data_IF_858071698199
#
_entry.id   IF_858071698199
#
_cell.length_a   1.000
_cell.length_b   1.000
_cell.length_c   1.000
_cell.angle_alpha   90.00
_cell.angle_beta   90.00
_cell.angle_gamma   90.00
#
_symmetry.space_group_name_H-M   'P 1'
#
loop_
_entity.id
_entity.type
_entity.pdbx_description
1 polymer ?
#
# COMPACT_ATOMS: atom_id res chain seq x y z
N UNK A 1 -3.41 -29.35 9.41
CA UNK A 1 -1.68 -29.12 8.80
C UNK A 1 -1.49 -29.37 7.26
N UNK A 2 -2.50 -29.77 6.82
CA UNK A 2 -2.39 -30.15 5.31
C UNK A 2 -2.63 -28.77 4.91
N UNK A 3 -3.49 -27.87 5.17
CA UNK A 3 -3.78 -26.43 4.48
C UNK A 3 -2.58 -25.66 4.74
N UNK A 4 -2.00 -25.69 5.87
CA UNK A 4 -0.73 -25.09 6.30
C UNK A 4 -0.02 -25.60 5.09
N UNK A 5 0.32 -26.64 4.76
CA UNK A 5 1.68 -26.99 3.97
C UNK A 5 1.02 -26.55 2.47
N UNK A 6 -0.15 -26.46 2.18
CA UNK A 6 -0.68 -26.05 1.00
C UNK A 6 -0.48 -24.65 0.87
N UNK A 7 -0.38 -23.90 1.77
CA UNK A 7 -0.21 -22.10 1.97
C UNK A 7 1.33 -21.90 1.77
N UNK A 8 1.88 -22.78 2.34
CA UNK A 8 3.43 -22.47 2.35
C UNK A 8 4.45 -22.73 0.98
N UNK A 9 3.10 -23.55 0.47
CA UNK A 9 3.94 -24.64 -1.09
C UNK A 9 3.51 -23.58 -1.97
N UNK A 10 2.33 -23.01 -1.75
CA UNK A 10 1.67 -21.94 -3.04
C UNK A 10 2.57 -20.60 -2.55
N UNK A 11 2.73 -20.12 -1.76
CA UNK A 11 3.72 -19.02 -1.17
C UNK A 11 5.24 -19.35 -1.78
N UNK A 12 5.83 -20.28 -1.99
CA UNK A 12 6.91 -20.47 -2.62
C UNK A 12 7.04 -20.15 -4.02
N UNK A 13 6.24 -21.47 -4.58
CA UNK A 13 5.85 -20.57 -5.83
C UNK A 13 5.83 -19.47 -6.00
N UNK A 14 4.51 -18.85 -5.91
CA UNK A 14 4.88 -17.08 -5.87
C UNK A 14 6.02 -16.36 -6.27
N UNK A 15 6.26 -17.21 -4.83
CA UNK A 15 8.46 -16.21 -4.79
C UNK A 15 9.04 -16.45 -5.98
N UNK A 16 8.94 -17.97 -6.69
CA UNK A 16 9.42 -17.99 -7.65
C UNK A 16 8.96 -17.50 -9.11
N UNK A 17 7.99 -17.47 -8.88
CA UNK A 17 7.19 -16.53 -10.24
C UNK A 17 7.74 -14.66 -10.08
N UNK A 18 7.65 -14.34 -9.09
CA UNK A 18 7.96 -13.08 -8.91
C UNK A 18 9.30 -12.83 -9.22
N UNK A 19 10.46 -13.68 -8.63
CA UNK A 19 11.74 -13.53 -9.11
C UNK A 19 11.80 -13.41 -10.82
N UNK A 20 10.66 -14.37 -11.64
CA UNK A 20 11.00 -14.09 -13.10
C UNK A 20 10.53 -12.45 -13.13
N UNK A 21 9.53 -12.65 -12.92
CA UNK A 21 8.67 -11.07 -13.39
C UNK A 21 9.16 -10.29 -13.20
N UNK A 22 9.87 -9.66 -11.99
CA UNK A 22 10.37 -8.80 -11.40
C UNK A 22 11.46 -8.70 -12.44
N UNK A 23 12.27 -9.52 -12.69
CA UNK A 23 13.41 -9.71 -13.87
C UNK A 23 13.04 -9.07 -15.29
N UNK A 24 12.26 -9.86 -15.42
CA UNK A 24 11.31 -9.20 -16.72
C UNK A 24 10.96 -7.51 -16.66
N UNK A 25 9.78 -7.07 -15.88
CA UNK A 25 9.41 -5.74 -15.41
C UNK A 25 10.48 -4.73 -15.52
N UNK A 26 11.99 -5.13 -14.70
CA UNK A 26 12.73 -4.30 -14.62
C UNK A 26 13.66 -4.46 -15.75
N UNK A 27 13.70 -4.71 -16.82
CA UNK A 27 14.35 -4.97 -17.95
C UNK A 27 13.39 -4.85 -19.03
N UNK A 28 12.17 -4.46 -18.85
CA UNK A 28 11.12 -3.87 -19.81
C UNK A 28 11.29 -2.29 -19.66
N UNK A 29 10.37 -1.71 -20.87
CA UNK A 29 10.00 -0.32 -20.95
C UNK A 29 8.71 0.10 -19.57
N UNK A 30 8.36 -1.51 -19.34
CA UNK A 30 6.90 -0.59 -18.67
C UNK A 30 7.53 -0.03 -17.30
N UNK A 31 6.19 1.06 -16.77
CA UNK A 31 6.49 1.74 -15.44
C UNK A 31 5.71 0.92 -14.79
N UNK A 32 4.55 -0.09 -14.87
CA UNK A 32 3.36 -0.18 -13.73
C UNK A 32 3.46 -1.84 -14.75
N UNK A 33 2.75 -2.82 -13.73
CA UNK A 33 2.68 -3.82 -13.69
C UNK A 33 1.32 -4.45 -12.83
N UNK A 34 0.56 -5.04 -13.06
CA UNK A 34 0.12 -5.86 -12.32
C UNK A 34 0.09 -7.67 -12.45
N UNK A 35 0.99 -8.12 -11.35
CA UNK A 35 1.79 -9.10 -10.98
C UNK A 35 0.47 -10.83 -10.59
N UNK A 36 -0.72 -9.80 -9.37
CA UNK A 36 -1.28 -10.99 -9.15
C UNK A 36 -3.04 -10.12 -8.97
N UNK A 37 -3.98 -11.24 -9.16
CA UNK A 37 -5.18 -10.66 -9.11
C UNK A 37 -5.89 -12.24 -7.87
N UNK A 38 -6.22 -11.72 -6.26
CA UNK A 38 -7.13 -12.04 -5.56
C UNK A 38 -8.43 -11.74 -5.83
N UNK A 39 -9.31 -12.63 -6.11
CA UNK A 39 -10.45 -13.10 -5.59
C UNK A 39 -11.45 -14.28 -5.75
N UNK A 40 -12.40 -14.37 -5.08
CA UNK A 40 -13.07 -15.46 -4.24
C UNK A 40 -13.44 -16.67 -5.34
N UNK A 41 -13.61 -15.50 -6.88
CA UNK A 41 -13.84 -16.44 -8.11
C UNK A 41 -12.85 -17.02 -8.66
N UNK A 42 -12.73 -17.55 -9.38
CA UNK A 42 -11.46 -18.11 -10.34
C UNK A 42 -11.89 -17.87 -11.13
N UNK A 43 -13.11 -17.12 -12.45
CA UNK A 43 -13.43 -16.07 -13.35
C UNK A 43 -12.74 -14.79 -13.55
N UNK A 44 -12.73 -14.18 -11.61
CA UNK A 44 -12.33 -12.98 -11.13
C UNK A 44 -10.54 -13.15 -10.87
N UNK A 45 -9.89 -14.29 -10.78
CA UNK A 45 -8.76 -14.69 -10.63
C UNK A 45 -7.60 -14.10 -11.91
N UNK A 46 -8.21 -13.23 -12.64
CA UNK A 46 -7.44 -13.27 -13.99
C UNK A 46 -6.75 -11.80 -13.57
N UNK A 47 -5.39 -11.92 -14.15
CA UNK A 47 -4.63 -10.69 -13.69
C UNK A 47 -5.15 -9.94 -15.15
N UNK A 48 -5.05 -8.42 -14.79
CA UNK A 48 -5.88 -7.45 -16.02
C UNK A 48 -4.40 -7.13 -16.69
N UNK A 49 -4.89 -6.82 -18.00
CA UNK A 49 -3.94 -6.53 -18.87
C UNK A 49 -4.49 -5.43 -19.75
N UNK A 50 -3.51 -4.74 -20.34
CA UNK A 50 -3.93 -3.90 -22.02
C UNK A 50 -4.89 -4.60 -22.71
N UNK A 51 -4.29 -6.00 -23.32
CA UNK A 51 -5.66 -6.51 -23.96
C UNK A 51 -6.60 -7.02 -23.02
N UNK A 52 -6.59 -7.57 -21.59
CA UNK A 52 -7.79 -7.99 -21.19
C UNK A 52 -8.15 -6.73 -19.94
N UNK A 53 -8.87 -5.31 -20.33
CA UNK A 53 -9.50 -4.21 -19.69
C UNK A 53 -10.10 -4.63 -18.83
N UNK A 54 -10.62 -3.91 -17.76
CA UNK A 54 -11.80 -4.45 -16.71
C UNK A 54 -12.74 -2.98 -16.84
N UNK A 55 -13.95 -4.05 -16.90
CA UNK A 55 -14.87 -2.75 -17.75
C UNK A 55 -15.62 -2.40 -16.36
N UNK A 56 -16.67 -1.65 -16.71
CA UNK A 56 -17.62 -1.01 -15.34
C UNK A 56 -17.12 -0.40 -14.48
N UNK A 57 -15.44 -0.28 -13.94
CA UNK A 57 -15.14 0.56 -12.67
C UNK A 57 -15.18 1.61 -12.67
N UNK A 58 -15.64 2.50 -11.44
CA UNK A 58 -15.72 3.35 -11.69
C UNK A 58 -14.61 4.29 -10.42
N UNK A 59 -13.71 3.01 -9.73
CA UNK A 59 -13.23 3.72 -8.36
C UNK A 59 -12.34 2.50 -8.02
N UNK A 60 -10.86 3.01 -7.85
CA UNK A 60 -9.81 1.88 -7.43
C UNK A 60 -9.46 2.51 -6.43
N UNK A 61 -9.44 1.66 -5.21
CA UNK A 61 -8.63 2.04 -4.20
C UNK A 61 -7.50 1.81 -4.19
N UNK A 62 -6.47 2.27 -3.83
CA UNK A 62 -5.10 2.13 -4.56
C UNK A 62 -4.19 2.19 -2.88
N UNK A 63 -3.32 1.30 -2.36
CA UNK A 63 -2.88 1.82 -1.33
C UNK A 63 -1.22 1.17 -1.47
N UNK A 64 -0.19 2.38 -1.28
CA UNK A 64 1.01 2.45 -1.79
C UNK A 64 1.27 2.45 -0.39
N UNK A 65 2.36 1.06 -0.17
CA UNK A 65 3.22 0.86 0.97
C UNK A 65 4.66 0.47 0.09
N UNK A 66 5.79 0.25 1.06
CA UNK A 66 6.79 -0.67 1.00
C UNK A 66 6.26 -2.27 1.62
N UNK A 67 5.53 -2.16 1.77
CA UNK A 67 4.92 -3.76 2.88
C UNK A 67 5.90 -4.55 2.98
N UNK A 68 6.98 -4.10 4.17
CA UNK A 68 7.91 -4.64 4.63
C UNK A 68 8.13 -4.89 6.34
N UNK A 69 6.84 -5.50 6.57
CA UNK A 69 6.09 -6.57 5.88
C UNK A 69 4.69 -5.65 5.73
N UNK A 70 3.99 -5.80 5.03
CA UNK A 70 2.37 -5.86 4.94
C UNK A 70 1.58 -5.64 6.59
N UNK A 71 1.05 -5.32 7.60
CA UNK A 71 0.56 -5.22 8.76
C UNK A 71 -0.41 -5.12 9.05
N UNK A 72 -1.24 -5.79 10.12
CA UNK A 72 -2.47 -4.93 10.36
C UNK A 72 -3.02 -3.54 10.04
N UNK A 73 -2.30 -2.62 10.15
CA UNK A 73 -2.61 -0.99 9.74
C UNK A 73 -2.85 -0.92 8.69
N UNK A 74 -1.99 -1.54 7.66
CA UNK A 74 -2.68 -1.46 6.02
C UNK A 74 -4.06 -2.54 5.80
N UNK A 75 -4.03 -3.69 6.34
CA UNK A 75 -5.56 -4.03 6.56
C UNK A 75 -6.49 -3.32 7.06
N UNK A 76 -6.62 -2.39 8.16
CA UNK A 76 -7.37 -1.28 8.51
C UNK A 76 -7.42 -0.56 7.36
N UNK A 77 -6.58 0.02 7.03
CA UNK A 77 -6.81 1.09 5.99
C UNK A 77 -7.75 0.84 4.44
N UNK A 78 -7.20 -0.73 4.29
CA UNK A 78 -8.00 -1.48 3.45
C UNK A 78 -9.48 -1.69 3.58
N UNK A 79 -9.79 -2.07 5.10
CA UNK A 79 -11.02 -2.40 5.19
C UNK A 79 -11.93 -0.95 4.95
N UNK A 80 -11.37 -0.18 5.75
CA UNK A 80 -12.15 1.04 6.48
C UNK A 80 -12.33 1.81 4.85
N UNK A 81 -12.09 1.65 4.00
CA UNK A 81 -12.23 2.10 2.59
C UNK A 81 -13.52 1.31 2.02
N UNK A 82 -13.42 -0.44 1.89
CA UNK A 82 -14.26 -0.74 1.78
C UNK A 82 -15.41 -0.90 2.47
N UNK A 83 -15.32 -0.87 3.57
CA UNK A 83 -16.95 -0.44 4.70
C UNK A 83 -17.65 0.82 4.32
N UNK A 84 -16.54 2.09 4.42
CA UNK A 84 -17.32 3.27 4.49
C UNK A 84 -17.25 4.11 3.54
N UNK A 85 -16.18 3.84 2.71
CA UNK A 85 -16.45 4.73 1.45
C UNK A 85 -17.43 4.43 0.21
N UNK A 86 -18.64 5.17 -0.03
CA UNK A 86 -19.42 4.89 -0.87
C UNK A 86 -19.13 5.09 -2.51
N UNK A 87 -17.82 4.55 -2.52
CA UNK A 87 -17.67 4.16 -3.99
C UNK A 87 -18.18 3.37 -4.54
N UNK A 88 -18.36 3.48 -5.74
CA UNK A 88 -18.57 2.59 -6.51
C UNK A 88 -18.57 0.65 -6.31
N UNK A 89 -19.01 -0.21 -6.51
CA UNK A 89 -19.40 -1.39 -6.10
C UNK A 89 -19.56 -2.32 -7.43
N UNK A 90 -19.02 -3.43 -7.64
CA UNK A 90 -18.02 -4.31 -6.87
C UNK A 90 -16.36 -3.21 -6.41
N UNK A 91 -16.09 -3.30 -5.24
CA UNK A 91 -14.86 -2.88 -5.22
C UNK A 91 -13.85 -3.24 -5.50
N UNK A 92 -12.82 -2.47 -5.99
CA UNK A 92 -11.69 -2.91 -6.91
C UNK A 92 -10.51 -2.30 -5.86
N UNK A 93 -9.06 -3.10 -5.51
CA UNK A 93 -8.55 -2.60 -4.93
C UNK A 93 -7.13 -3.21 -5.17
N UNK A 94 -5.95 -1.91 -5.20
CA UNK A 94 -4.52 -2.19 -5.71
C UNK A 94 -3.69 -1.86 -4.54
N UNK A 95 -2.75 -3.27 -4.05
CA UNK A 95 -1.50 -3.10 -3.28
C UNK A 95 -0.19 -2.92 -4.05
N UNK A 96 -0.03 -1.56 -4.27
CA UNK A 96 0.60 -1.06 -5.07
C UNK A 96 2.41 -0.77 -4.18
N UNK A 97 3.75 -1.35 -5.40
CA UNK A 97 4.93 -1.45 -4.29
C UNK A 97 5.74 -1.43 -5.38
N UNK A 98 6.09 0.54 -5.18
CA UNK A 98 7.55 0.87 -5.88
C UNK A 98 9.06 0.29 -5.75
N UNK A 99 9.36 -0.32 -6.83
CA UNK A 99 10.76 -0.64 -7.32
C UNK A 99 11.61 -0.14 -7.23
N UNK A 100 11.51 1.20 -7.14
CA UNK A 100 12.60 2.59 -7.45
C UNK A 100 11.64 3.64 -6.16
N UNK A 101 12.53 3.63 -4.74
CA UNK A 101 12.16 4.47 -4.23
C UNK A 101 12.63 5.62 -4.26
N UNK A 102 12.35 6.99 -4.08
CA UNK A 102 13.10 8.21 -4.03
C UNK A 102 14.20 8.12 -2.40
N UNK A 103 13.65 7.44 -1.51
CA UNK A 103 14.46 8.34 -0.38
C UNK A 103 15.38 6.84 0.46
N UNK A 104 15.39 5.25 0.00
CA UNK A 104 15.45 4.31 0.86
C UNK A 104 16.72 3.60 0.50
N UNK A 105 18.00 3.03 0.76
CA UNK A 105 18.93 2.56 1.31
C UNK A 105 18.53 1.10 1.47
N UNK A 106 19.68 0.18 1.09
CA UNK A 106 19.06 -1.89 1.10
C UNK A 106 17.99 -2.04 2.10
N UNK A 107 17.26 -2.72 0.89
CA UNK A 107 15.79 -3.42 1.93
C UNK A 107 15.65 -4.42 2.47
N UNK A 108 15.46 -4.55 3.87
CA UNK A 108 15.57 -6.00 4.77
C UNK A 108 14.91 -7.30 3.68
N UNK A 109 13.74 -7.61 3.77
CA UNK A 109 13.50 -8.19 3.19
C UNK A 109 12.75 -7.96 1.22
N UNK A 110 13.39 -9.10 0.71
CA UNK A 110 13.24 -8.66 -0.84
C UNK A 110 12.01 -8.70 -1.46
N UNK A 111 12.53 -8.28 -2.80
CA UNK A 111 10.75 -7.54 -3.30
C UNK A 111 9.66 -8.60 -3.26
N UNK A 112 11.00 -9.71 -3.98
CA UNK A 112 9.81 -11.21 -3.73
C UNK A 112 8.67 -11.46 -2.60
N UNK A 113 9.79 -11.76 -1.71
CA UNK A 113 8.98 -11.91 -0.36
C UNK A 113 7.92 -10.99 0.33
N UNK A 114 7.85 -9.29 -0.31
CA UNK A 114 7.06 -8.76 0.39
C UNK A 114 5.75 -8.82 -0.91
N UNK A 115 6.12 -9.32 -2.12
CA UNK A 115 4.78 -9.63 -3.01
C UNK A 115 3.69 -10.56 -2.56
N UNK A 116 5.24 -11.90 -2.22
CA UNK A 116 3.89 -13.01 -1.57
C UNK A 116 3.32 -12.51 0.01
N UNK A 117 4.15 -12.00 0.55
CA UNK A 117 2.98 -11.26 1.81
C UNK A 117 1.64 -10.19 1.32
N UNK A 118 1.92 -9.66 0.79
CA UNK A 118 1.05 -8.82 0.06
C UNK A 118 -0.08 -9.24 -0.73
N UNK A 119 0.23 -10.47 -1.43
CA UNK A 119 -0.71 -11.61 -1.79
C UNK A 119 -1.65 -11.94 -1.08
N UNK A 120 -0.78 -12.65 -0.14
CA UNK A 120 -1.34 -13.29 1.49
C UNK A 120 -2.58 -12.19 2.16
N UNK A 121 -1.79 -10.98 1.98
CA UNK A 121 -3.39 -10.40 2.30
C UNK A 121 -4.05 -10.11 1.69
N UNK A 122 -3.86 -9.44 0.44
CA UNK A 122 -5.11 -10.18 -0.40
C UNK A 122 -5.73 -11.00 -0.49
N UNK A 123 -5.79 -12.34 -0.06
CA UNK A 123 -6.54 -13.27 0.01
C UNK A 123 -7.49 -13.08 0.89
N UNK A 124 -6.50 -12.97 2.06
CA UNK A 124 -7.20 -12.29 4.06
C UNK A 124 -8.16 -11.30 3.22
N UNK A 125 -8.29 -10.23 2.55
CA UNK A 125 -9.34 -9.17 2.03
C UNK A 125 -10.35 -9.81 1.41
N UNK A 126 -9.99 -10.33 0.41
CA UNK A 126 -10.81 -11.04 -0.84
C UNK A 126 -11.82 -12.11 0.22
N UNK A 127 -11.24 -13.04 1.02
CA UNK A 127 -12.01 -14.11 2.13
C UNK A 127 -13.21 -13.57 2.85
N UNK A 128 -12.42 -12.41 3.71
CA UNK A 128 -13.71 -11.51 4.18
C UNK A 128 -14.42 -10.76 3.79
N UNK A 129 -14.22 -10.10 2.58
CA UNK A 129 -15.30 -9.19 1.58
C UNK A 129 -16.16 -10.27 0.64
N UNK A 130 -16.17 -11.16 0.76
CA UNK A 130 -16.35 -12.91 -0.21
C UNK A 130 -18.12 -11.93 -0.53
N UNK A 131 -19.19 -11.64 -0.01
CA UNK A 131 -20.24 -11.63 -0.80
C UNK A 131 -20.20 -10.25 -1.73
N UNK A 132 -19.38 -9.17 -1.30
CA UNK A 132 -19.02 -7.67 -1.68
C UNK A 132 -18.24 -8.04 -3.15
N UNK A 133 -17.88 -9.31 -3.56
CA UNK A 133 -17.27 -9.54 -4.80
C UNK A 133 -15.77 -8.94 -5.11
N UNK A 134 -15.00 -8.58 -3.69
CA UNK A 134 -13.88 -7.75 -4.20
C UNK A 134 -12.93 -8.30 -4.89
N UNK A 135 -12.07 -7.83 -5.78
CA UNK A 135 -10.72 -8.20 -6.34
C UNK A 135 -9.97 -7.37 -5.76
N UNK A 136 -8.51 -7.89 -5.16
CA UNK A 136 -7.53 -7.13 -4.95
C UNK A 136 -6.30 -7.53 -5.94
N UNK A 137 -6.15 -6.34 -6.53
CA UNK A 137 -4.75 -6.61 -7.43
C UNK A 137 -3.38 -6.22 -6.60
N UNK A 138 -2.32 -7.07 -7.21
CA UNK A 138 -0.88 -6.99 -6.46
C UNK A 138 -0.32 -6.53 -7.62
N UNK A 139 0.47 -4.82 -7.38
CA UNK A 139 0.96 -4.20 -8.60
C UNK A 139 2.49 -4.11 -8.19
N UNK A 140 2.84 -3.52 -9.42
CA UNK A 140 4.50 -2.95 -8.87
C UNK A 140 4.67 -1.83 -9.80
N UNK A 141 5.49 -0.73 -9.46
CA UNK A 141 5.72 0.28 -10.57
C UNK A 141 7.12 0.83 -10.43
N UNK A 142 7.79 1.39 -11.30
CA UNK A 142 8.72 2.04 -11.20
C UNK A 142 9.13 3.62 -10.89
N UNK A 143 7.61 4.43 -11.00
CA UNK A 143 7.15 5.88 -10.06
C UNK A 143 7.73 5.65 -8.64
N UNK A 144 8.33 6.90 -8.08
CA UNK A 144 8.48 7.18 -6.68
C UNK A 144 7.24 7.87 -6.25
N UNK A 145 6.59 8.59 -6.89
CA UNK A 145 6.16 9.47 -6.72
C UNK A 145 4.46 9.65 -6.81
N UNK A 146 3.76 9.71 -5.70
CA UNK A 146 2.12 9.53 -6.35
C UNK A 146 1.43 9.62 -7.24
N UNK A 147 1.34 10.83 -7.34
CA UNK A 147 1.22 11.43 -8.99
C UNK A 147 1.78 10.74 -10.08
N UNK A 148 3.13 10.40 -10.26
CA UNK A 148 3.73 9.44 -11.25
C UNK A 148 2.81 8.31 -11.33
N UNK A 149 2.64 7.77 -10.38
CA UNK A 149 2.25 6.52 -9.79
C UNK A 149 0.86 6.50 -10.37
N UNK A 150 0.26 7.54 -9.91
CA UNK A 150 -1.31 7.39 -10.47
C UNK A 150 -1.45 7.53 -12.12
N UNK A 151 -0.27 8.24 -12.73
CA UNK A 151 -0.46 8.59 -14.07
C UNK A 151 -0.49 6.74 -14.63
N UNK A 152 0.83 6.52 -14.46
CA UNK A 152 1.04 5.37 -15.22
C UNK A 152 0.13 4.14 -14.52
N UNK A 153 -0.46 4.30 -13.92
CA UNK A 153 -2.28 3.38 -13.42
C UNK A 153 -3.05 3.92 -14.78
N UNK A 154 -3.26 4.56 -14.56
CA UNK A 154 -4.04 5.59 -15.83
C UNK A 154 -3.37 4.97 -17.17
N UNK A 155 -2.33 5.38 -17.52
CA UNK A 155 -1.60 5.15 -18.77
C UNK A 155 -1.60 3.60 -19.29
N UNK A 156 -1.54 2.53 -18.62
CA UNK A 156 -1.60 1.06 -18.60
C UNK A 156 -3.11 1.12 -19.01
N UNK A 157 -4.18 1.89 -19.11
CA UNK A 157 -5.34 1.81 -19.67
C UNK A 157 -6.08 0.25 -19.35
N UNK A 158 -5.47 0.01 -18.07
CA UNK A 158 -6.50 -1.25 -17.54
C UNK A 158 -7.73 -1.20 -17.06
N UNK A 159 -8.18 -0.17 -15.77
CA UNK A 159 -8.73 -0.06 -15.32
C UNK A 159 -9.59 1.33 -15.94
N UNK A 160 -10.04 1.59 -17.45
CA UNK A 160 -10.18 2.84 -17.83
C UNK A 160 -10.22 4.34 -16.96
N UNK A 161 -11.50 4.19 -17.23
CA UNK A 161 -11.86 5.82 -16.21
C UNK A 161 -11.80 6.18 -14.90
N UNK A 162 -11.34 5.15 -14.22
CA UNK A 162 -11.68 4.74 -12.97
C UNK A 162 -11.31 5.76 -11.79
N UNK A 163 -11.78 6.01 -11.16
CA UNK A 163 -11.32 7.67 -10.26
C UNK A 163 -10.91 6.58 -9.12
N UNK A 164 -8.65 6.91 -9.36
CA UNK A 164 -8.54 6.47 -8.24
C UNK A 164 -8.15 6.83 -6.66
N UNK A 165 -8.23 6.20 -5.60
CA UNK A 165 -8.92 6.67 -4.27
C UNK A 165 -7.44 6.27 -3.65
N UNK A 166 -6.69 7.54 -3.30
CA UNK A 166 -4.82 6.74 -2.60
C UNK A 166 -5.73 6.49 -1.46
N UNK A 167 -5.02 5.49 -0.37
CA UNK A 167 -4.93 4.96 1.01
C UNK A 167 -3.98 5.33 1.45
N UNK A 168 -4.26 6.69 2.61
CA UNK A 168 -2.96 7.08 3.27
C UNK A 168 -2.78 7.20 4.50
N UNK A 169 -1.88 7.26 5.50
CA UNK A 169 -1.98 8.00 6.75
C UNK A 169 -1.66 9.04 6.57
N UNK A 170 -1.80 9.79 8.00
CA UNK A 170 -1.00 11.69 7.89
C UNK A 170 0.01 11.88 7.79
N UNK A 171 0.93 10.95 8.15
CA UNK A 171 2.62 11.50 7.95
C UNK A 171 2.46 11.26 6.32
N UNK A 172 1.80 10.29 5.49
CA UNK A 172 1.99 10.37 4.29
C UNK A 172 1.30 11.83 3.36
N UNK A 173 0.01 11.90 4.09
CA UNK A 173 -0.10 13.30 3.26
C UNK A 173 0.55 14.03 3.38
N UNK A 174 1.38 14.72 3.96
CA UNK A 174 2.14 16.03 4.95
C UNK A 174 3.02 15.70 4.17
N UNK A 175 3.80 14.50 3.54
CA UNK A 175 4.80 14.53 2.98
C UNK A 175 4.41 14.56 1.37
N UNK A 176 3.35 14.47 0.96
CA UNK A 176 2.81 14.24 -0.52
C UNK A 176 2.93 15.96 -0.71
N UNK A 177 2.19 16.74 0.06
CA UNK A 177 1.88 17.90 0.10
C UNK A 177 3.31 18.99 0.81
N UNK A 178 4.66 18.34 0.77
CA UNK A 178 5.71 18.67 1.07
C UNK A 178 6.40 19.17 -0.19
N UNK A 179 6.56 20.99 -0.47
CA UNK A 179 7.15 20.47 -1.96
C UNK A 179 9.13 20.59 -1.96
N UNK A 180 9.60 19.82 -0.83
CA UNK A 180 11.26 19.37 -0.77
C UNK A 180 11.15 18.33 -2.13
N UNK A 181 9.88 17.80 -1.85
CA UNK A 181 9.91 15.86 -2.53
C UNK A 181 10.04 16.46 -3.79
N UNK A 182 9.98 17.91 -4.36
CA UNK A 182 9.39 18.04 -6.34
C UNK A 182 10.49 18.92 -6.66
N UNK A 183 10.97 19.02 -7.92
CA UNK A 183 12.01 19.63 -8.42
C UNK A 183 11.53 21.36 -8.23
N UNK A 184 12.66 22.50 -7.93
CA UNK A 184 11.77 23.83 -7.44
C UNK A 184 11.15 24.92 -8.29
N UNK A 185 11.40 24.27 -9.84
CA UNK A 185 10.58 24.63 -10.72
C UNK A 185 8.81 24.46 -11.06
N UNK A 186 8.76 23.02 -10.08
CA UNK A 186 7.64 23.08 -10.44
C UNK A 186 6.76 22.83 -8.97
N UNK A 187 7.85 22.78 -7.91
CA UNK A 187 6.73 22.45 -6.68
C UNK A 187 5.81 21.40 -6.25
N UNK A 188 4.76 22.10 -5.83
CA UNK A 188 3.21 21.46 -5.25
C UNK A 188 2.48 21.40 -6.89
N UNK A 189 2.81 22.01 -7.78
CA UNK A 189 1.93 22.34 -9.60
C UNK A 189 1.87 20.79 -10.12
N UNK A 190 3.01 20.06 -9.69
CA UNK A 190 3.14 18.59 -10.03
C UNK A 190 1.72 17.58 -9.76
N UNK A 191 1.09 18.16 -8.16
CA UNK A 191 -0.38 17.79 -7.80
C UNK A 191 -1.29 17.55 -8.53
N UNK A 192 -1.70 18.90 -9.48
CA UNK A 192 -2.83 19.45 -10.36
C UNK A 192 -4.03 18.43 -11.60
N UNK A 193 -2.62 17.48 -12.39
CA UNK A 193 -3.05 16.25 -12.80
C UNK A 193 -3.45 15.74 -12.13
N UNK A 194 -3.13 15.11 -10.80
CA UNK A 194 -3.62 13.87 -9.89
C UNK A 194 -4.69 14.43 -8.75
N UNK A 195 -4.75 15.63 -8.42
CA UNK A 195 -5.78 16.34 -7.54
C UNK A 195 -6.76 17.12 -8.43
N UNK A 196 -7.17 16.96 -9.74
CA UNK A 196 -7.82 17.17 -10.82
C UNK A 196 -8.53 16.27 -11.51
N UNK A 197 -8.56 15.14 -10.90
CA UNK A 197 -8.82 13.22 -10.86
C UNK A 197 -8.91 12.61 -9.72
N UNK A 198 -8.03 12.51 -9.26
CA UNK A 198 -8.55 11.34 -8.04
C UNK A 198 -7.85 11.76 -6.67
N UNK A 199 -7.96 11.10 -5.54
CA UNK A 199 -8.51 11.66 -3.90
C UNK A 199 -7.86 10.81 -3.14
N UNK A 200 -7.05 11.93 -2.40
CA UNK A 200 -6.64 11.36 -0.82
C UNK A 200 -7.96 10.55 -0.11
N UNK A 201 -7.39 9.80 0.71
CA UNK A 201 -8.38 9.61 1.98
C UNK A 201 -7.19 8.67 2.96
N UNK A 202 -7.49 9.48 3.82
CA UNK A 202 -6.18 9.76 5.17
C UNK A 202 -7.06 9.37 6.23
N UNK A 203 -6.43 8.21 6.96
CA UNK A 203 -6.88 7.55 8.09
C UNK A 203 -5.67 8.77 9.17
N UNK A 204 -6.64 9.25 10.15
CA UNK A 204 -6.12 9.36 11.38
C UNK A 204 -4.61 8.77 11.76
N UNK A 205 -3.85 9.27 12.40
CA UNK A 205 -2.76 8.92 13.16
C UNK A 205 -2.58 8.81 14.45
N UNK A 206 -2.89 8.16 15.19
CA UNK A 206 -2.73 8.51 16.86
C UNK A 206 -0.87 7.68 17.59
N UNK A 207 -0.38 8.26 16.77
CA UNK A 207 1.01 7.80 17.58
C UNK A 207 1.50 8.92 18.46
N UNK A 208 0.78 9.93 18.84
CA UNK A 208 1.07 10.50 19.61
C UNK A 208 2.45 12.08 19.11
N UNK A 209 2.97 11.96 18.14
CA UNK A 209 3.77 12.83 17.41
C UNK A 209 2.76 14.31 17.00
N UNK A 210 1.33 13.64 16.51
CA UNK A 210 0.44 15.02 16.12
C UNK A 210 -0.43 14.56 16.50
N UNK A 211 -1.28 15.54 17.35
CA UNK A 211 -2.70 15.50 18.14
C UNK A 211 -3.74 15.87 16.75
N UNK A 212 -4.93 14.86 17.10
CA UNK A 212 -5.94 14.93 15.82
C UNK A 212 -6.37 16.19 15.79
N UNK A 213 -6.59 17.33 16.29
CA UNK A 213 -6.80 18.83 16.58
C UNK A 213 -5.44 18.89 15.86
N UNK A 214 -4.14 19.09 15.62
CA UNK A 214 -3.02 19.53 14.53
C UNK A 214 -3.43 18.96 12.97
N UNK A 215 -4.06 17.39 13.40
CA UNK A 215 -3.65 16.93 11.84
C UNK A 215 -5.55 17.17 10.95
N UNK A 216 -6.67 17.50 11.68
CA UNK A 216 -7.70 18.16 11.43
C UNK A 216 -7.02 19.90 11.06
N UNK A 217 -6.78 20.60 11.68
CA UNK A 217 -6.13 21.83 11.26
C UNK A 217 -5.19 21.89 10.25
N UNK A 218 -4.25 20.82 10.28
CA UNK A 218 -3.45 20.96 8.77
C UNK A 218 -4.39 20.66 7.24
N UNK A 219 -5.23 20.02 7.46
CA UNK A 219 -6.29 19.67 6.31
C UNK A 219 -7.31 20.66 6.29
N UNK A 220 -7.84 21.19 7.22
CA UNK A 220 -8.73 22.49 6.90
C UNK A 220 -8.26 23.85 6.71
N UNK A 221 -7.22 23.62 6.38
CA UNK A 221 -6.08 25.22 6.30
C UNK A 221 -5.81 24.79 5.13
N UNK A 222 -5.66 24.00 4.41
CA UNK A 222 -5.95 23.83 2.70
C UNK A 222 -6.84 24.67 2.08
N UNK A 223 -8.16 24.47 3.34
CA UNK A 223 -9.47 24.59 2.23
C UNK A 223 -9.52 26.10 2.10
N UNK A 224 -9.19 26.48 3.43
CA UNK A 224 -9.10 28.09 3.55
C UNK A 224 -8.64 29.08 3.21
N UNK A 225 -7.05 28.28 2.70
CA UNK A 225 -6.23 29.07 1.78
C UNK A 225 -4.81 29.31 2.62
N UNK A 226 -5.14 29.43 3.97
CA UNK A 226 -3.94 29.54 4.93
C UNK A 226 -2.59 28.83 4.64
N UNK A 227 -2.22 27.85 3.62
CA UNK A 227 -1.56 27.05 3.43
C UNK A 227 -1.28 27.43 2.04
N UNK A 228 -1.98 28.53 1.28
CA UNK A 228 -1.54 28.38 0.06
C UNK A 228 0.01 28.96 -0.20
N UNK A 229 0.72 29.40 0.79
CA UNK A 229 1.88 30.11 0.80
C UNK A 229 3.21 28.93 0.40
N UNK A 230 2.29 27.30 1.19
CA UNK A 230 3.07 26.38 0.66
C UNK A 230 2.81 25.83 -0.38
N UNK A 231 2.36 26.59 -1.49
CA UNK A 231 1.57 26.36 -2.68
C UNK A 231 0.05 25.08 -2.66
N UNK A 232 0.12 25.26 -1.62
CA UNK A 232 -1.32 24.61 -1.60
C UNK A 232 -2.64 25.01 -2.33
N UNK A 233 -3.25 24.58 -3.24
CA UNK A 233 -4.65 25.06 -3.43
C UNK A 233 -5.67 24.67 -2.93
N UNK A 234 -6.39 25.82 -2.56
CA UNK A 234 -7.94 25.89 -1.72
C UNK A 234 -8.89 24.71 -2.26
N UNK A 235 -9.10 24.65 -3.45
CA UNK A 235 -9.90 23.13 -4.05
C UNK A 235 -9.21 21.82 -3.83
N UNK A 236 -7.95 22.04 -3.57
CA UNK A 236 -7.43 20.70 -3.14
C UNK A 236 -8.28 20.09 -1.73
N UNK A 237 -8.68 20.71 -1.32
CA UNK A 237 -9.37 20.46 0.10
C UNK A 237 -10.52 19.44 -0.54
N UNK A 238 -11.05 19.45 -1.42
CA UNK A 238 -12.18 18.46 -2.17
C UNK A 238 -11.67 17.43 -2.21
N UNK A 239 -10.54 17.08 -2.67
CA UNK A 239 -9.78 15.91 -2.80
C UNK A 239 -9.52 14.96 -1.72
N UNK A 240 -9.52 15.75 -0.65
CA UNK A 240 -8.90 15.28 0.53
C UNK A 240 -10.07 14.55 1.66
N UNK A 241 -10.51 13.76 1.65
CA UNK A 241 -11.49 12.51 2.95
C UNK A 241 -10.48 12.08 4.30
N UNK A 242 -10.67 12.99 5.38
CA UNK A 242 -10.39 12.37 6.91
C UNK A 242 -11.12 11.31 7.50
N UNK A 243 -10.53 10.64 7.58
CA UNK A 243 -11.46 9.11 8.24
C UNK A 243 -10.90 9.07 9.49
N UNK A 244 -11.96 8.73 10.82
CA UNK A 244 -11.45 7.67 11.80
C UNK A 244 -11.17 6.39 10.86
N UNK A 245 -9.74 5.72 11.90
CA UNK A 245 -9.99 4.68 12.46
C UNK A 245 -10.85 3.81 13.07
N UNK A 246 -11.84 2.93 12.96
CA UNK A 246 -12.72 2.33 13.56
C UNK A 246 -12.27 1.18 14.44
N UNK A 247 -11.08 0.72 14.05
CA UNK A 247 -10.18 -0.28 15.08
C UNK A 247 -9.41 0.13 15.03
N UNK A 248 -8.89 1.28 16.25
CA UNK A 248 -7.61 2.00 16.91
C UNK A 248 -6.52 0.69 16.58
N UNK A 249 -5.63 0.61 15.77
CA UNK A 249 -4.39 -0.06 15.64
C UNK A 249 -3.37 0.71 16.17
N UNK A 250 -3.56 1.01 17.25
CA UNK A 250 -2.47 1.92 18.27
C UNK A 250 -1.18 0.85 18.22
N UNK A 251 0.21 1.67 17.58
CA UNK A 251 1.38 1.36 18.12
C UNK A 251 1.78 -0.22 16.70
N UNK A 252 0.91 -0.65 15.76
CA UNK A 252 1.34 -1.29 14.59
C UNK A 252 1.74 -0.33 13.49
N UNK A 253 3.48 -0.82 13.39
CA UNK A 253 4.33 -0.21 12.15
C UNK A 253 5.23 -1.76 11.74
N UNK A 254 5.37 -1.72 10.66
CA UNK A 254 6.13 -2.57 9.87
C UNK A 254 7.90 -2.44 10.67
N UNK A 255 8.23 -1.32 11.37
CA UNK A 255 9.14 -1.14 11.92
C UNK A 255 9.03 -2.29 13.08
N UNK A 256 7.93 -2.16 14.02
CA UNK A 256 8.04 -3.20 14.93
C UNK A 256 8.05 -4.70 14.67
N UNK A 257 7.11 -5.33 13.67
CA UNK A 257 6.99 -6.21 13.17
C UNK A 257 8.49 -6.99 12.28
N UNK A 258 9.04 -5.94 12.00
CA UNK A 258 10.53 -6.29 11.74
C UNK A 258 11.36 -6.81 13.04
N UNK A 259 11.08 -5.73 14.23
CA UNK A 259 12.13 -6.21 15.76
C UNK A 259 11.12 -7.02 15.93
N UNK A 260 10.02 -7.99 16.29
CA UNK A 260 9.23 -8.93 16.30
C UNK A 260 9.94 -10.19 15.80
N UNK A 261 10.23 -9.73 14.29
CA UNK A 261 10.95 -10.80 13.93
C UNK A 261 11.85 -11.23 13.78
N UNK A 262 12.91 -10.13 14.61
CA UNK A 262 14.49 -9.80 14.79
C UNK A 262 14.92 -11.19 15.82
N UNK A 263 13.68 -10.51 16.92
CA UNK A 263 13.34 -11.23 18.24
C UNK A 263 12.82 -12.29 18.44
N UNK A 264 12.20 -12.91 17.76
CA UNK A 264 11.64 -14.41 16.85
C UNK A 264 10.68 -14.31 18.34
N UNK A 265 9.70 -13.04 18.67
CA UNK A 265 8.02 -12.64 19.01
C UNK A 265 7.05 -13.79 18.16
N UNK A 266 7.27 -14.47 18.04
CA UNK A 266 6.01 -15.34 17.49
C UNK A 266 4.55 -14.41 17.67
N UNK A 267 4.07 -14.48 18.90
CA UNK A 267 2.80 -13.75 19.52
C UNK A 267 2.52 -12.26 19.05
N UNK A 268 3.98 -11.49 19.41
CA UNK A 268 4.26 -10.38 18.52
C UNK A 268 3.74 -10.34 17.38
N UNK A 269 4.44 -11.19 16.20
CA UNK A 269 3.79 -11.46 15.13
C UNK A 269 2.60 -11.20 14.54
N UNK A 270 1.95 -12.15 15.34
CA UNK A 270 0.33 -12.73 14.99
C UNK A 270 -0.29 -11.83 15.65
N UNK A 271 -0.38 -10.75 16.09
CA UNK A 271 -0.80 -9.47 16.89
C UNK A 271 -0.54 -8.21 15.69
N UNK A 272 0.35 -8.50 15.27
CA UNK A 272 1.08 -6.85 14.10
C UNK A 272 0.56 -7.65 12.76
N UNK A 273 0.49 -8.88 12.04
CA UNK A 273 0.68 -9.06 11.13
C UNK A 273 -0.46 -10.25 10.73
N UNK A 274 -1.41 -10.17 9.57
CA UNK A 274 -2.39 -11.57 9.16
C UNK A 274 -1.92 -12.50 9.29
N UNK A 275 -2.77 -13.98 9.74
CA UNK A 275 -1.64 -15.30 10.23
C UNK A 275 -1.20 -15.60 9.07
N UNK A 276 -1.72 -15.62 7.66
CA UNK A 276 -1.04 -16.06 6.62
C UNK A 276 0.72 -15.69 6.21
N UNK A 277 0.83 -14.13 6.90
CA UNK A 277 1.47 -13.47 6.51
C UNK A 277 2.98 -13.57 7.85
N UNK A 278 2.30 -13.64 9.05
CA UNK A 278 3.09 -14.31 10.18
C UNK A 278 3.60 -15.74 10.00
N UNK A 279 2.87 -16.84 9.62
CA UNK A 279 3.06 -17.67 9.43
C UNK A 279 4.40 -17.65 8.57
N UNK A 280 4.04 -17.02 6.84
CA UNK A 280 5.32 -16.91 6.13
C UNK A 280 6.22 -16.38 6.61
N UNK A 281 6.56 -14.99 7.61
CA UNK A 281 7.60 -14.67 7.78
C UNK A 281 8.46 -15.33 9.11
N UNK A 282 7.46 -16.59 9.75
CA UNK A 282 8.39 -16.91 10.62
C UNK A 282 9.04 -18.26 9.54
N UNK A 283 8.19 -18.87 9.00
CA UNK A 283 8.71 -20.15 7.90
C UNK A 283 9.97 -19.94 7.53
N UNK A 284 9.97 -18.68 6.62
CA UNK A 284 11.00 -18.45 5.77
C UNK A 284 12.40 -17.36 6.52
N UNK A 285 11.80 -17.41 7.74
CA UNK A 285 13.26 -16.71 8.61
C UNK A 285 13.27 -15.40 8.40
N UNK A 286 12.42 -14.68 7.66
CA UNK A 286 12.41 -13.16 7.77
C UNK A 286 12.80 -12.00 8.43
N UNK A 287 14.17 -11.16 8.64
CA UNK A 287 14.20 -10.58 9.22
C UNK A 287 15.53 -11.32 10.38
N UNK A 288 16.04 -11.68 9.87
CA UNK A 288 16.66 -12.37 10.96
C UNK A 288 18.43 -12.50 10.72
N UNK A 289 18.69 -11.85 9.75
CA UNK A 289 20.15 -11.66 9.53
C UNK A 289 20.92 -9.95 10.46
N UNK A 290 22.00 -10.52 10.62
CA UNK A 290 23.08 -9.73 11.49
C UNK A 290 22.75 -7.76 10.93
N UNK A 291 22.66 -7.89 9.76
CA UNK A 291 21.95 -6.35 8.88
C UNK A 291 20.56 -5.79 9.30
N UNK A 292 20.00 -7.04 9.03
CA UNK A 292 18.40 -6.22 9.79
C UNK A 292 18.25 -6.26 11.32
N UNK A 293 19.46 -6.14 11.87
CA UNK A 293 19.71 -6.76 13.67
C UNK A 293 20.18 -5.06 13.55
N UNK A 294 21.05 -5.00 12.95
CA UNK A 294 21.79 -3.70 12.50
C UNK A 294 21.07 -2.39 12.30
N UNK A 295 20.25 -2.80 11.15
CA UNK A 295 19.58 -1.42 10.93
C UNK A 295 17.82 -1.65 11.31
N UNK A 296 17.33 -2.34 12.19
CA UNK A 296 16.17 -2.16 13.22
C UNK A 296 16.32 -1.37 14.41
N UNK A 297 17.48 -0.52 14.57
CA UNK A 297 18.19 -0.10 15.62
C UNK A 297 18.27 -0.71 16.94
N UNK A 298 17.87 -1.68 17.02
CA UNK A 298 18.30 -2.64 18.03
C UNK A 298 20.00 -2.81 18.38
N UNK A 299 20.17 -2.43 19.51
CA UNK A 299 21.78 -2.27 19.98
C UNK A 299 22.10 -4.24 19.95
N UNK A 300 22.36 -5.16 19.57
CA UNK A 300 22.83 -6.75 19.72
C UNK A 300 22.83 -6.64 21.58
N UNK A 301 22.30 -7.33 21.89
CA UNK A 301 22.37 -7.92 23.38
C UNK A 301 23.66 -8.49 23.17
N UNK A 302 24.69 -7.92 24.24
CA UNK A 302 25.76 -8.71 24.56
C UNK A 302 25.43 -9.92 24.98
#
# INVERSE_FOLDING_TARGET
MEARQDSLAWAKRQRELYAETLHNFASSSDEFQVLYAAANSASSQTVPSPQHKIKDIKTLYVLDSSFNPPTKAHLTLARNALLKDKGAHPARMMFLLATVNADKKPKPAAFEDRLVMMSLMANEITSEFADDKVVVDVAVTKKPFFMDKAACIDEAEIYGDAQQVHLTGFDTIVRIFNAKYYPDDQQLRVLEPFLSKHRLRVCYREDGETSRQEQEAYIEGIGDGSREKEGMKQEWRKMIELVDDAEHVKGISSTESRRAGVEQRTDTLEELLGKEVAEYVMSERLYRDEEDIRKSGIKPKV
#
